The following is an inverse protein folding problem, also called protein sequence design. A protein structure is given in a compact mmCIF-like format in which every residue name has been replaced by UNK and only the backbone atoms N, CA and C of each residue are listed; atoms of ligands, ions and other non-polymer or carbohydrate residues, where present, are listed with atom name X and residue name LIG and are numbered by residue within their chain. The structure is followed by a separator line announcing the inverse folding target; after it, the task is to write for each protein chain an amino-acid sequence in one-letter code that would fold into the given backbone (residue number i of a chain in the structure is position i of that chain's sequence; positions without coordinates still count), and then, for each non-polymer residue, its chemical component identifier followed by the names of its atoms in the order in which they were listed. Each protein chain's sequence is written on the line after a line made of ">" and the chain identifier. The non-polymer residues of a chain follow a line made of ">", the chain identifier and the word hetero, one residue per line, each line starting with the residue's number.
data_IF_464563500968
#
_entry.id   IF_464563500968
#
_cell.length_a   1.000
_cell.length_b   1.000
_cell.length_c   1.000
_cell.angle_alpha   90.00
_cell.angle_beta   90.00
_cell.angle_gamma   90.00
#
_symmetry.space_group_name_H-M   'P 1'
#
loop_
_entity.id
_entity.type
_entity.pdbx_description
1 polymer ?
#
# COMPACT_ATOMS: atom_id res chain seq x y z
N UNK A 1 -52.97 24.54 31.24
CA UNK A 1 -52.81 23.77 31.07
C UNK A 1 -51.10 24.18 31.48
N UNK A 2 -50.63 24.38 32.75
CA UNK A 2 -49.65 24.86 32.94
C UNK A 2 -48.46 24.47 32.68
N UNK A 3 -47.14 24.41 32.30
CA UNK A 3 -45.92 24.61 32.72
C UNK A 3 -44.99 25.35 32.20
N UNK A 4 -44.74 26.54 33.39
CA UNK A 4 -43.66 27.01 33.67
C UNK A 4 -42.43 26.73 33.79
N UNK A 5 -41.20 27.75 33.27
CA UNK A 5 -40.48 27.37 33.20
C UNK A 5 -39.52 28.29 33.90
N UNK A 6 -39.18 27.26 35.51
CA UNK A 6 -38.29 28.10 36.33
C UNK A 6 -37.14 27.04 36.50
N UNK A 7 -35.93 28.09 36.08
CA UNK A 7 -34.82 28.01 36.19
C UNK A 7 -34.26 29.03 37.35
N UNK A 8 -34.23 28.00 38.62
CA UNK A 8 -33.38 28.45 39.83
C UNK A 8 -31.79 29.20 39.07
N UNK A 9 -31.61 30.36 40.03
CA UNK A 9 -30.08 31.50 39.52
C UNK A 9 -29.34 30.47 41.15
N UNK A 10 -28.62 29.73 40.80
CA UNK A 10 -27.12 29.25 41.34
C UNK A 10 -26.35 28.73 40.91
N UNK A 11 -25.56 29.83 40.53
CA UNK A 11 -23.66 29.63 40.11
C UNK A 11 -23.26 29.55 41.57
N UNK A 12 -22.76 28.45 41.56
CA UNK A 12 -21.38 28.66 42.77
C UNK A 12 -20.41 27.30 41.83
N UNK A 13 -19.54 28.43 41.80
CA UNK A 13 -18.23 27.71 41.32
C UNK A 13 -17.77 26.17 42.15
N UNK A 14 -17.38 25.11 41.28
CA UNK A 14 -16.38 23.95 41.44
C UNK A 14 -15.80 23.63 40.54
N UNK A 15 -14.48 24.55 41.02
CA UNK A 15 -13.04 24.27 40.42
C UNK A 15 -13.00 23.06 40.78
N UNK A 16 -13.18 22.06 39.34
CA UNK A 16 -12.29 21.13 39.21
C UNK A 16 -11.20 21.19 38.56
N UNK A 17 -10.03 21.23 39.75
CA UNK A 17 -8.55 20.99 39.41
C UNK A 17 -8.50 20.05 38.74
N UNK A 18 -8.24 20.20 37.36
CA UNK A 18 -8.22 18.89 36.49
C UNK A 18 -6.54 18.25 37.03
N UNK A 19 -6.28 16.70 37.35
CA UNK A 19 -4.94 16.72 37.78
C UNK A 19 -4.10 16.28 36.76
N UNK A 20 -2.85 17.26 36.70
CA UNK A 20 -2.32 17.32 35.76
C UNK A 20 -1.04 16.06 35.96
N UNK A 21 -1.24 15.30 34.52
CA UNK A 21 -1.12 13.67 34.35
C UNK A 21 -0.04 13.95 33.52
N UNK A 22 1.43 14.52 34.52
CA UNK A 22 2.61 13.92 34.19
C UNK A 22 3.03 12.97 33.22
N UNK A 23 3.34 13.97 32.21
CA UNK A 23 4.43 13.36 31.25
C UNK A 23 4.76 11.44 31.66
N UNK A 24 4.36 10.75 30.78
CA UNK A 24 5.32 9.53 30.58
C UNK A 24 5.24 10.49 28.58
N UNK A 25 6.90 10.05 28.03
CA UNK A 25 7.27 10.21 27.09
C UNK A 25 6.49 8.15 26.77
N UNK A 26 5.49 8.43 26.17
CA UNK A 26 5.77 7.13 25.49
C UNK A 26 7.22 6.94 24.59
N UNK A 27 7.94 6.82 24.59
CA UNK A 27 9.36 6.32 23.27
C UNK A 27 9.09 4.86 23.38
N UNK A 28 7.89 4.82 22.44
CA UNK A 28 7.71 3.35 21.72
C UNK A 28 8.84 4.02 20.55
N UNK A 29 9.76 2.82 20.95
CA UNK A 29 11.58 2.89 20.03
C UNK A 29 10.61 2.82 18.99
N UNK A 30 10.86 3.84 17.46
CA UNK A 30 10.48 3.68 16.16
C UNK A 30 11.55 2.01 16.32
N UNK A 31 11.26 0.55 16.06
CA UNK A 31 11.33 0.01 15.14
C UNK A 31 10.54 0.11 13.72
N UNK A 32 11.78 -0.20 13.03
CA UNK A 32 11.02 0.02 11.24
C UNK A 32 9.96 -0.85 11.38
N UNK A 33 8.83 -0.82 11.10
CA UNK A 33 7.37 -1.45 10.72
C UNK A 33 7.98 -2.84 9.66
N UNK A 34 7.91 -3.52 9.77
CA UNK A 34 7.98 -4.54 8.38
C UNK A 34 7.48 -4.34 7.07
N UNK A 35 6.35 -3.32 7.76
CA UNK A 35 5.59 -2.71 6.30
C UNK A 35 6.56 -1.59 5.72
N UNK A 36 8.09 -1.79 5.93
CA UNK A 36 9.21 -0.91 5.43
C UNK A 36 10.31 -2.05 4.54
N UNK A 37 9.93 -3.29 4.80
CA UNK A 37 10.34 -4.06 3.87
C UNK A 37 9.44 -4.52 2.44
N UNK A 38 8.00 -3.50 2.27
CA UNK A 38 7.51 -3.94 1.31
C UNK A 38 8.03 -3.73 -0.32
N UNK A 39 7.81 -4.34 -1.07
CA UNK A 39 8.01 -4.05 -2.43
C UNK A 39 7.97 -2.48 -3.06
N UNK A 40 8.99 -2.03 -3.50
CA UNK A 40 9.51 -0.83 -3.77
C UNK A 40 7.93 -0.40 -4.22
N UNK A 41 6.94 1.01 -3.85
CA UNK A 41 6.49 1.93 -3.95
C UNK A 41 7.59 3.08 -5.24
N UNK A 42 6.49 2.69 -6.42
CA UNK A 42 7.12 4.29 -7.35
C UNK A 42 6.08 4.67 -7.70
N UNK A 43 6.11 6.31 -7.89
CA UNK A 43 5.21 7.37 -8.68
C UNK A 43 5.83 6.78 -10.59
N UNK A 44 4.77 7.42 -11.28
CA UNK A 44 4.96 8.04 -13.18
C UNK A 44 5.78 8.32 -13.12
N UNK A 45 6.39 9.20 -12.20
CA UNK A 45 8.05 9.89 -12.69
C UNK A 45 9.22 8.65 -12.57
N UNK A 46 8.91 8.15 -11.64
CA UNK A 46 9.91 6.97 -11.65
C UNK A 46 10.29 5.60 -12.82
N UNK A 47 8.80 5.40 -13.37
CA UNK A 47 8.69 4.25 -14.30
C UNK A 47 9.26 3.81 -15.37
N UNK A 48 10.07 5.09 -15.72
CA UNK A 48 10.62 4.71 -17.11
C UNK A 48 11.93 4.55 -16.18
N UNK A 49 12.47 4.49 -15.32
CA UNK A 49 14.03 4.21 -14.65
C UNK A 49 14.08 2.94 -13.93
N UNK A 50 12.86 2.90 -12.99
CA UNK A 50 12.33 1.83 -12.39
C UNK A 50 11.92 0.68 -12.63
N UNK A 51 11.42 0.81 -14.38
CA UNK A 51 10.44 -0.56 -14.67
C UNK A 51 10.93 -0.52 -16.32
N UNK A 52 11.19 -0.12 -17.12
CA UNK A 52 10.82 0.14 -18.59
C UNK A 52 12.82 0.14 -19.37
N UNK A 53 13.96 0.76 -18.13
CA UNK A 53 15.14 0.49 -18.60
C UNK A 53 16.02 -0.44 -17.23
N UNK A 54 15.21 -1.20 -16.25
CA UNK A 54 15.72 -2.48 -15.29
C UNK A 54 16.05 -2.86 -16.08
N UNK A 55 17.34 -3.80 -15.63
CA UNK A 55 18.32 -4.71 -16.46
C UNK A 55 17.60 -6.05 -15.56
N UNK A 56 17.43 -5.85 -14.97
CA UNK A 56 16.50 -7.35 -14.57
C UNK A 56 15.10 -7.23 -14.47
N UNK A 57 14.19 -8.08 -14.94
CA UNK A 57 12.51 -7.99 -14.94
C UNK A 57 12.31 -7.27 -13.67
N UNK A 58 10.76 -6.77 -14.16
CA UNK A 58 9.83 -6.29 -13.02
C UNK A 58 9.03 -6.66 -13.02
N UNK A 59 8.23 -6.84 -11.99
CA UNK A 59 6.57 -7.13 -11.51
C UNK A 59 6.15 -5.86 -11.09
N UNK A 60 5.21 -5.48 -11.78
CA UNK A 60 4.10 -4.36 -11.27
C UNK A 60 3.09 -4.65 -10.52
N UNK A 61 3.16 -4.12 -9.70
CA UNK A 61 1.60 -4.62 -8.76
C UNK A 61 0.93 -3.10 -9.43
N UNK A 62 -0.55 -3.01 -9.51
CA UNK A 62 -1.02 -1.75 -9.70
C UNK A 62 -2.29 -1.89 -8.78
N UNK A 63 -2.42 -1.51 -7.85
CA UNK A 63 -3.14 -1.17 -6.28
C UNK A 63 -3.42 -0.01 -6.00
N UNK A 64 -4.45 -0.32 -5.17
CA UNK A 64 -5.03 1.12 -4.02
C UNK A 64 -5.36 0.64 -2.94
N UNK A 65 -5.50 1.52 -2.05
CA UNK A 65 -5.60 1.28 -0.63
C UNK A 65 -7.00 0.81 0.10
N UNK A 66 -7.89 1.45 -0.94
CA UNK A 66 -9.33 0.57 -0.21
C UNK A 66 -9.78 -0.51 -1.18
N UNK A 67 -8.45 -1.12 -1.91
CA UNK A 67 -8.76 -2.80 -2.85
C UNK A 67 -8.54 -3.52 -1.64
N UNK A 68 -9.85 -4.60 -1.74
CA UNK A 68 -9.66 -5.87 -0.57
C UNK A 68 -8.93 -6.98 -0.96
N UNK A 69 -8.63 -7.05 -2.05
CA UNK A 69 -8.15 -8.34 -3.03
C UNK A 69 -6.82 -8.23 -3.14
N UNK A 70 -6.36 -6.49 -3.44
CA UNK A 70 -5.03 -5.89 -3.28
C UNK A 70 -4.70 -6.48 -1.45
N UNK A 71 -5.10 -6.47 -0.73
CA UNK A 71 -4.88 -6.45 0.67
C UNK A 71 -4.38 -8.52 1.01
N UNK A 72 -5.13 -8.84 0.27
CA UNK A 72 -5.17 -9.97 -0.07
C UNK A 72 -3.48 -10.78 -0.52
N UNK A 73 -3.64 -9.79 -1.60
CA UNK A 73 -2.07 -10.25 -2.24
C UNK A 73 -0.91 -9.99 -1.67
N UNK A 74 -0.81 -9.02 -0.74
CA UNK A 74 0.28 -8.59 -0.28
C UNK A 74 1.21 -9.50 0.56
N UNK A 75 1.21 -10.29 1.37
CA UNK A 75 1.63 -11.34 2.05
C UNK A 75 2.20 -11.87 1.01
N UNK A 76 1.60 -12.50 0.01
CA UNK A 76 2.01 -13.27 -1.00
C UNK A 76 3.29 -12.63 -1.69
N UNK A 77 3.11 -11.19 -2.35
CA UNK A 77 4.50 -10.32 -2.85
C UNK A 77 5.40 -10.28 -2.00
N UNK A 78 4.85 -9.85 -0.66
CA UNK A 78 6.50 -9.56 -0.33
C UNK A 78 6.91 -10.86 -0.18
N UNK A 79 6.32 -12.24 0.46
CA UNK A 79 7.43 -13.30 0.55
C UNK A 79 7.87 -13.57 -1.10
N UNK A 80 7.19 -13.35 -1.80
CA UNK A 80 7.75 -13.67 -3.39
C UNK A 80 9.62 -12.77 -3.96
N UNK A 81 8.88 -11.25 -2.80
CA UNK A 81 9.65 -10.25 -3.50
C UNK A 81 11.36 -10.37 -3.03
N UNK A 82 11.35 -10.93 -1.97
CA UNK A 82 12.45 -11.53 -0.92
C UNK A 82 13.03 -13.05 -1.80
N UNK A 83 11.97 -14.09 -2.10
CA UNK A 83 12.96 -14.84 -2.92
C UNK A 83 13.00 -15.01 -4.26
N UNK A 84 12.41 -13.90 -4.83
CA UNK A 84 13.33 -13.68 -6.14
C UNK A 84 14.23 -12.32 -6.10
N UNK A 85 14.71 -12.19 -5.52
CA UNK A 85 15.67 -10.93 -5.20
C UNK A 85 16.89 -11.17 -5.69
N UNK A 86 17.08 -10.41 -6.63
CA UNK A 86 18.02 -10.03 -7.53
C UNK A 86 17.65 -10.58 -8.74
N UNK A 87 16.92 -11.67 -9.14
CA UNK A 87 16.11 -12.33 -10.19
C UNK A 87 14.92 -11.39 -10.88
N UNK A 88 13.78 -11.47 -9.90
CA UNK A 88 12.46 -10.26 -10.57
C UNK A 88 12.96 -8.56 -9.24
N UNK A 89 12.79 -7.94 -9.78
CA UNK A 89 12.34 -6.82 -8.79
C UNK A 89 10.37 -6.81 -8.90
N UNK A 90 10.29 -6.38 -7.85
CA UNK A 90 8.67 -6.06 -7.42
C UNK A 90 8.74 -4.86 -7.03
N UNK A 91 7.66 -4.14 -7.98
CA UNK A 91 7.31 -2.51 -7.48
C UNK A 91 5.78 -2.34 -7.36
N UNK A 92 5.46 -1.32 -7.03
CA UNK A 92 3.95 -1.38 -6.42
C UNK A 92 3.47 0.28 -6.97
N UNK A 93 2.67 0.49 -7.65
CA UNK A 93 1.97 1.49 -8.82
C UNK A 93 0.85 1.36 -7.83
N UNK A 94 0.26 3.14 -6.74
CA UNK A 94 -0.54 3.41 -6.38
C UNK A 94 -1.85 3.77 -7.61
N UNK A 95 -2.80 3.11 -7.72
CA UNK A 95 -3.69 3.89 -9.22
C UNK A 95 -4.39 5.10 -8.92
N UNK A 96 -4.65 5.71 -7.48
CA UNK A 96 -4.93 6.61 -6.86
C UNK A 96 -3.94 8.04 -7.54
N UNK A 97 -3.01 7.53 -7.02
CA UNK A 97 -1.50 9.15 -7.29
C UNK A 97 -1.09 9.00 -8.10
N UNK A 98 -1.16 7.74 -9.25
CA UNK A 98 -0.47 7.40 -10.32
C UNK A 98 -1.32 7.71 -11.55
N UNK A 99 -1.42 8.07 -12.37
CA UNK A 99 -2.38 7.97 -13.81
C UNK A 99 -1.72 7.71 -14.98
N UNK A 100 -0.45 7.96 -15.29
CA UNK A 100 -0.24 7.88 -16.70
C UNK A 100 0.17 6.49 -16.84
N UNK A 101 1.21 5.54 -15.74
CA UNK A 101 1.41 4.35 -16.06
C UNK A 101 -0.17 3.22 -16.48
N UNK A 102 -0.82 3.55 -15.03
CA UNK A 102 -2.21 2.72 -15.49
C UNK A 102 -2.68 2.84 -16.75
N UNK A 103 -2.63 4.27 -17.21
CA UNK A 103 -3.60 4.57 -18.63
C UNK A 103 -2.81 4.13 -19.42
N UNK A 104 -1.47 4.07 -19.67
CA UNK A 104 -0.79 3.78 -20.88
C UNK A 104 -0.84 2.03 -20.77
N UNK A 105 -0.93 1.45 -19.65
CA UNK A 105 -0.81 -0.28 -19.48
C UNK A 105 -2.63 -0.90 -19.90
N UNK A 106 -3.53 0.09 -20.02
CA UNK A 106 -4.86 -0.45 -19.77
C UNK A 106 -5.33 -0.96 -18.57
N UNK A 107 -4.97 -0.49 -17.38
CA UNK A 107 -5.43 -0.82 -16.19
C UNK A 107 -6.42 -0.88 -16.30
N UNK A 108 -7.40 -1.75 -16.02
CA UNK A 108 -9.17 -1.15 -15.79
C UNK A 108 -9.86 -1.63 -14.69
N UNK A 109 -8.75 -2.63 -13.69
CA UNK A 109 -9.28 -3.13 -12.63
C UNK A 109 -8.38 -3.72 -11.53
N UNK A 110 -7.99 -3.44 -10.49
CA UNK A 110 -7.04 -4.07 -9.09
C UNK A 110 -7.45 -4.84 -8.59
N UNK A 111 -6.39 -6.03 -8.03
CA UNK A 111 -4.95 -5.45 -8.30
C UNK A 111 -4.55 -6.35 -9.96
N UNK A 112 -4.04 -5.35 -10.89
CA UNK A 112 -3.05 -6.06 -11.71
C UNK A 112 -1.93 -6.00 -11.61
N UNK A 113 -1.03 -7.15 -12.32
CA UNK A 113 0.16 -6.96 -12.20
C UNK A 113 0.90 -7.33 -13.76
N UNK A 114 1.50 -6.67 -13.69
CA UNK A 114 2.47 -6.45 -15.28
C UNK A 114 3.80 -7.23 -15.14
N UNK A 115 4.13 -8.12 -15.88
CA UNK A 115 5.83 -8.34 -15.84
C UNK A 115 6.36 -7.59 -17.39
N UNK A 116 7.35 -7.05 -16.70
CA UNK A 116 8.18 -6.32 -17.64
C UNK A 116 9.35 -7.34 -18.03
N UNK A 117 10.14 -7.55 -19.15
CA UNK A 117 11.43 -7.98 -19.34
C UNK A 117 12.33 -7.16 -20.64
N UNK A 118 12.98 -6.45 -20.68
CA UNK A 118 13.53 -5.47 -21.41
C UNK A 118 12.81 -4.55 -21.88
N UNK A 119 11.92 -3.43 -20.84
CA UNK A 119 11.15 -2.69 -21.04
C UNK A 119 10.18 -2.99 -21.88
N UNK A 120 9.24 -4.35 -22.09
CA UNK A 120 8.16 -5.15 -23.22
C UNK A 120 7.35 -5.75 -22.05
N UNK A 121 5.99 -5.82 -21.87
CA UNK A 121 5.61 -7.03 -21.24
C UNK A 121 4.90 -8.16 -21.81
N UNK A 122 5.52 -9.09 -20.87
CA UNK A 122 6.23 -10.27 -21.61
C UNK A 122 5.11 -11.07 -20.86
N UNK A 123 4.28 -10.90 -19.47
CA UNK A 123 3.01 -11.50 -18.61
C UNK A 123 2.44 -10.20 -18.01
N UNK A 124 0.69 -10.66 -17.81
CA UNK A 124 0.31 -9.83 -17.13
C UNK A 124 -0.94 -10.88 -16.41
N UNK A 125 -1.48 -10.64 -15.23
CA UNK A 125 -2.55 -11.08 -14.86
C UNK A 125 -3.56 -10.35 -13.90
N UNK A 126 -4.64 -10.13 -13.71
CA UNK A 126 -5.95 -9.64 -13.54
C UNK A 126 -6.28 -10.14 -11.87
N UNK A 127 -6.11 -9.64 -10.78
CA UNK A 127 -6.96 -10.27 -9.54
C UNK A 127 -6.31 -10.83 -8.51
N UNK A 128 -6.71 -11.44 -7.44
CA UNK A 128 -6.00 -11.69 -6.79
C UNK A 128 -5.17 -13.65 -7.15
N UNK A 129 -3.91 -14.08 -7.29
CA UNK A 129 -3.96 -15.69 -7.63
C UNK A 129 -3.03 -16.42 -6.06
N UNK A 130 -3.03 -17.75 -6.17
CA UNK A 130 -2.16 -18.59 -5.34
C UNK A 130 -0.60 -18.25 -5.54
N UNK A 131 0.06 -18.51 -4.40
CA UNK A 131 1.82 -18.01 -4.61
C UNK A 131 2.27 -19.07 -5.55
N UNK A 132 1.80 -20.17 -5.88
CA UNK A 132 2.34 -21.06 -7.09
C UNK A 132 1.83 -20.40 -8.50
N UNK A 133 0.79 -19.44 -8.63
CA UNK A 133 0.26 -19.27 -9.57
C UNK A 133 1.46 -17.58 -10.13
N UNK A 134 1.82 -16.96 -9.13
CA UNK A 134 2.31 -15.91 -9.54
C UNK A 134 3.95 -16.37 -9.87
N UNK A 135 4.52 -17.32 -8.89
CA UNK A 135 5.55 -18.15 -8.82
C UNK A 135 5.77 -18.42 -10.57
N UNK A 136 4.89 -19.61 -11.54
CA UNK A 136 4.98 -19.66 -12.51
C UNK A 136 4.64 -18.13 -13.23
N UNK A 137 4.48 -16.89 -13.04
CA UNK A 137 4.63 -16.43 -13.95
C UNK A 137 5.42 -15.81 -13.99
N UNK A 138 6.50 -15.33 -12.82
CA UNK A 138 7.85 -14.78 -12.32
C UNK A 138 8.90 -15.89 -13.51
N UNK A 139 8.97 -17.40 -13.12
CA UNK A 139 9.40 -18.23 -13.68
C UNK A 139 9.41 -17.72 -15.17
N UNK A 140 8.45 -17.58 -15.68
CA UNK A 140 8.61 -17.24 -17.32
C UNK A 140 9.66 -16.50 -17.68
N UNK A 141 10.08 -14.80 -16.68
CA UNK A 141 11.05 -14.13 -17.12
C UNK A 141 12.56 -14.18 -16.52
N UNK A 142 12.74 -15.25 -15.26
CA UNK A 142 13.64 -15.09 -14.03
C UNK A 142 14.79 -15.52 -14.67
#
# INVERSE_FOLDING_TARGET
>A
MILEIFLPPSFLLLSYSLPSSSHHPLYFPRTPSPLLRMAQAIADADFDAEVLKAEIPVLVDFWAPWCGPCKMMLPIIEELSEEYKGKVKIVKVNVDENTEAPGKFNVMSIPTFILFKGGEPVNSFVGAKSKEDVKKVLDTAA
#
